data_IF_844861603716
#
_entry.id   IF_844861603716
#
_cell.length_a   1.000
_cell.length_b   1.000
_cell.length_c   1.000
_cell.angle_alpha   90.00
_cell.angle_beta   90.00
_cell.angle_gamma   90.00
#
_symmetry.space_group_name_H-M   'P 1'
#
loop_
_entity.id
_entity.type
_entity.pdbx_description
1 polymer ?
#
# COMPACT_ATOMS: atom_id res chain seq x y z
N UNK A 1 2.25 6.48 5.50
CA UNK A 1 3.12 7.52 4.63
C UNK A 1 3.92 8.10 5.87
N UNK A 2 5.70 8.07 5.17
CA UNK A 2 6.33 8.29 6.50
C UNK A 2 6.59 9.91 6.98
N UNK A 3 7.43 10.18 7.96
CA UNK A 3 7.18 11.60 8.15
C UNK A 3 7.37 13.07 7.31
N UNK A 4 8.41 12.88 6.74
CA UNK A 4 8.92 13.69 5.41
C UNK A 4 7.91 14.17 4.70
N UNK A 5 7.35 12.83 4.12
CA UNK A 5 6.04 13.45 3.23
C UNK A 5 4.93 13.60 3.67
N UNK A 6 4.37 13.31 4.55
CA UNK A 6 3.26 13.90 5.68
C UNK A 6 3.52 15.60 5.83
N UNK A 7 4.73 15.81 6.50
CA UNK A 7 5.41 17.35 5.94
C UNK A 7 5.39 17.99 5.21
N UNK A 8 5.53 17.60 4.07
CA UNK A 8 5.78 18.28 2.56
C UNK A 8 4.40 18.41 2.20
N UNK A 9 3.12 17.51 2.25
CA UNK A 9 1.92 17.45 1.95
C UNK A 9 1.05 18.79 2.92
N UNK A 10 1.53 18.40 4.77
CA UNK A 10 0.90 19.58 5.17
C UNK A 10 0.90 21.15 4.75
N UNK A 11 2.09 21.46 4.22
CA UNK A 11 2.84 22.42 4.02
C UNK A 11 2.14 22.77 2.68
N UNK A 12 1.98 21.70 1.89
CA UNK A 12 1.58 22.18 0.63
C UNK A 12 -0.15 22.66 0.53
N UNK A 13 -1.12 21.70 1.63
CA UNK A 13 -2.09 22.07 1.77
C UNK A 13 -2.45 23.53 2.45
N UNK A 14 -1.22 24.25 3.69
CA UNK A 14 -1.20 25.03 4.28
C UNK A 14 -0.64 26.42 2.69
N UNK A 15 0.05 26.00 2.07
CA UNK A 15 0.43 27.21 1.13
C UNK A 15 -0.91 27.27 0.27
N UNK A 16 -2.24 26.09 -0.25
CA UNK A 16 -3.35 26.35 -1.03
C UNK A 16 -4.33 26.98 -0.26
N UNK A 17 -4.15 27.05 1.35
CA UNK A 17 -5.35 27.88 1.94
C UNK A 17 -4.82 29.21 1.92
N UNK A 18 -3.33 29.55 1.88
CA UNK A 18 -3.12 31.39 1.77
C UNK A 18 -3.25 31.75 0.26
N UNK A 19 -3.43 31.00 -0.66
CA UNK A 19 -2.85 31.73 -1.89
C UNK A 19 -4.33 31.50 -2.48
N UNK A 20 -5.32 30.41 -2.15
CA UNK A 20 -6.48 30.49 -2.65
C UNK A 20 -7.61 31.51 -2.13
N UNK A 21 -7.10 31.58 -0.39
CA UNK A 21 -7.92 31.61 -0.01
C UNK A 21 -9.06 30.77 0.80
N UNK A 22 -9.25 29.63 0.21
CA UNK A 22 -9.83 28.75 0.70
C UNK A 22 -9.41 27.27 1.57
N UNK A 23 -10.66 27.24 2.79
CA UNK A 23 -10.74 26.83 3.90
C UNK A 23 -10.63 25.19 3.36
N UNK A 24 -9.63 24.36 3.01
CA UNK A 24 -9.49 22.99 2.65
C UNK A 24 -8.71 22.00 3.98
N UNK A 25 -9.20 21.02 4.08
CA UNK A 25 -8.64 20.06 4.89
C UNK A 25 -7.59 18.68 4.17
N UNK A 26 -7.17 18.54 4.57
CA UNK A 26 -5.43 17.39 3.90
C UNK A 26 -6.57 16.67 3.18
N UNK A 27 -7.85 15.87 4.02
CA UNK A 27 -8.60 14.73 3.52
C UNK A 27 -8.94 15.76 2.17
N UNK A 28 -9.81 16.31 2.22
CA UNK A 28 -10.07 17.05 1.02
C UNK A 28 -9.30 17.37 -0.38
N UNK A 29 -8.21 17.53 0.45
CA UNK A 29 -6.98 18.12 -0.95
C UNK A 29 -6.45 16.48 -1.09
N UNK A 30 -6.55 16.14 -0.29
CA UNK A 30 -6.29 13.87 -0.67
C UNK A 30 -7.26 13.68 -1.83
N UNK A 31 -8.36 13.93 -1.57
CA UNK A 31 -9.09 13.45 -2.18
C UNK A 31 -9.45 14.34 -3.91
N UNK A 32 -8.98 15.03 -3.77
CA UNK A 32 -9.21 16.06 -5.00
C UNK A 32 -8.16 15.93 -6.03
N UNK A 33 -6.52 14.90 -5.26
CA UNK A 33 -5.30 14.17 -5.85
C UNK A 33 -6.03 13.20 -6.12
N UNK A 34 -6.56 12.31 -6.33
CA UNK A 34 -6.85 11.09 -6.21
C UNK A 34 -8.10 11.21 -7.35
N UNK A 35 -9.04 11.88 -7.50
CA UNK A 35 -9.71 12.78 -8.71
C UNK A 35 -9.02 12.93 -9.85
N UNK A 36 -8.05 13.83 -9.58
CA UNK A 36 -7.33 13.60 -10.68
C UNK A 36 -6.23 12.99 -11.26
N UNK A 37 -5.82 12.13 -10.10
CA UNK A 37 -5.09 10.76 -11.23
C UNK A 37 -5.89 9.87 -11.35
N UNK A 38 -7.55 9.72 -11.55
CA UNK A 38 -8.18 8.68 -11.74
C UNK A 38 -8.65 9.34 -13.28
N UNK A 39 -9.04 11.01 -13.09
CA UNK A 39 -9.35 11.77 -14.64
C UNK A 39 -7.99 11.75 -15.59
N UNK A 40 -6.75 11.35 -14.80
CA UNK A 40 -5.58 11.51 -15.74
C UNK A 40 -4.73 10.40 -15.59
N UNK A 41 -5.62 9.15 -15.87
CA UNK A 41 -5.01 8.00 -16.08
C UNK A 41 -3.48 7.63 -16.73
N UNK A 42 -3.72 7.99 -18.01
CA UNK A 42 -2.76 7.96 -18.67
C UNK A 42 -1.24 8.40 -18.55
N UNK A 43 -1.55 9.67 -18.03
CA UNK A 43 -0.27 10.58 -17.49
C UNK A 43 0.24 9.72 -15.46
N UNK A 44 -0.97 9.37 -15.11
CA UNK A 44 -0.97 8.37 -13.71
C UNK A 44 -0.35 7.06 -14.01
N UNK A 45 -0.12 6.29 -15.39
CA UNK A 45 0.44 5.51 -15.60
C UNK A 45 1.40 5.35 -16.15
N UNK A 46 2.06 6.53 -16.71
CA UNK A 46 3.44 6.78 -17.15
C UNK A 46 4.38 6.51 -15.76
N UNK A 47 3.93 7.62 -14.96
CA UNK A 47 4.67 7.54 -13.29
C UNK A 47 4.16 6.24 -13.05
N UNK A 48 3.55 5.30 -13.29
CA UNK A 48 3.41 3.88 -12.49
C UNK A 48 4.94 3.08 -13.09
N UNK A 49 4.42 3.15 -14.66
CA UNK A 49 5.81 2.06 -15.33
C UNK A 49 7.08 2.85 -14.89
N UNK A 50 7.05 3.95 -14.37
CA UNK A 50 8.64 3.88 -13.43
C UNK A 50 9.19 3.48 -12.40
N UNK A 51 7.90 3.02 -11.37
CA UNK A 51 8.29 1.60 -10.42
C UNK A 51 9.03 0.75 -10.75
N UNK A 52 9.79 0.16 -9.76
CA UNK A 52 10.29 -1.40 -10.01
C UNK A 52 9.18 -2.13 -10.58
N UNK A 53 9.35 -3.29 -11.20
CA UNK A 53 8.20 -4.04 -11.98
C UNK A 53 8.02 -5.16 -10.69
N UNK A 54 6.90 -5.32 -11.03
CA UNK A 54 6.70 -6.85 -9.72
C UNK A 54 7.38 -7.77 -9.84
N UNK A 55 7.65 -7.93 -10.70
CA UNK A 55 9.05 -9.26 -10.67
C UNK A 55 10.21 -9.15 -9.66
N UNK A 56 10.25 -7.87 -9.66
CA UNK A 56 11.34 -7.16 -8.43
C UNK A 56 10.79 -7.58 -7.08
N UNK A 57 9.57 -7.33 -7.18
CA UNK A 57 9.38 -7.36 -5.06
C UNK A 57 9.53 -9.10 -4.54
N UNK A 58 10.02 -8.48 -3.52
CA UNK A 58 11.15 -9.79 -2.96
C UNK A 58 9.41 -10.74 -2.28
N UNK A 59 8.16 -10.56 -2.08
CA UNK A 59 7.08 -11.15 -1.62
C UNK A 59 6.48 -11.82 -3.44
N UNK A 60 6.89 -11.51 -4.26
CA UNK A 60 6.40 -11.71 -5.58
C UNK A 60 7.63 -13.14 -5.85
N UNK A 61 8.71 -13.01 -5.79
CA UNK A 61 9.89 -13.99 -6.03
C UNK A 61 9.60 -15.04 -4.96
N UNK A 62 9.44 -14.69 -3.48
CA UNK A 62 9.35 -16.08 -2.63
C UNK A 62 7.95 -17.11 -3.31
N UNK A 63 6.76 -16.18 -4.20
CA UNK A 63 5.64 -17.24 -4.60
C UNK A 63 6.26 -17.95 -5.16
N UNK A 64 7.15 -17.92 -5.83
CA UNK A 64 7.99 -18.71 -6.99
C UNK A 64 9.09 -20.01 -6.26
N UNK A 65 10.02 -19.17 -5.66
CA UNK A 65 10.71 -20.17 -4.60
C UNK A 65 10.66 -19.67 -2.91
N UNK A 66 9.25 -20.42 -2.45
CA UNK A 66 9.20 -20.22 -0.97
C UNK A 66 10.56 -20.62 -0.66
N UNK A 67 11.07 -19.79 0.94
CA UNK A 67 11.72 -20.33 1.91
C UNK A 67 11.91 -21.25 2.31
N UNK A 68 12.42 -22.72 2.38
CA UNK A 68 12.55 -23.74 2.89
C UNK A 68 12.74 -23.82 4.10
N UNK A 69 11.85 -23.43 5.35
CA UNK A 69 11.90 -23.33 6.63
C UNK A 69 12.42 -24.60 7.20
N UNK A 70 12.79 -25.92 6.46
CA UNK A 70 13.01 -26.99 7.19
C UNK A 70 11.87 -27.52 8.03
N UNK A 71 10.64 -26.56 7.99
CA UNK A 71 9.54 -27.88 8.86
C UNK A 71 8.71 -27.98 7.86
N UNK A 72 8.67 -29.15 8.41
CA UNK A 72 7.57 -30.05 7.35
C UNK A 72 6.04 -29.46 7.79
N UNK A 73 5.63 -29.38 6.71
CA UNK A 73 4.53 -29.03 6.79
C UNK A 73 3.23 -29.46 7.53
N UNK A 74 3.03 -28.85 8.20
CA UNK A 74 2.34 -29.01 9.59
C UNK A 74 0.22 -28.81 9.16
N UNK A 75 0.34 -28.06 7.43
CA UNK A 75 -0.89 -27.53 7.74
C UNK A 75 -1.90 -28.73 7.65
N UNK A 76 -2.00 -29.68 7.94
CA UNK A 76 -2.75 -31.12 7.60
C UNK A 76 -3.10 -31.29 9.63
N UNK A 77 -2.41 -30.53 10.30
CA UNK A 77 -2.37 -30.64 12.30
C UNK A 77 -3.14 -29.30 12.67
N UNK A 78 -2.86 -28.39 11.63
CA UNK A 78 -2.85 -26.58 12.28
C UNK A 78 -4.53 -26.90 13.30
N UNK A 79 -5.46 -27.60 12.82
CA UNK A 79 -6.88 -27.74 12.98
C UNK A 79 -6.45 -28.34 14.54
N UNK A 80 -5.96 -29.69 14.54
CA UNK A 80 -5.17 -30.12 15.46
C UNK A 80 -4.78 -29.58 16.53
N UNK A 81 -3.91 -28.64 16.52
CA UNK A 81 -3.35 -27.80 17.35
C UNK A 81 -4.17 -26.36 17.76
N UNK A 82 -5.38 -25.89 16.54
CA UNK A 82 -5.96 -24.44 16.93
C UNK A 82 -7.30 -25.05 17.63
N UNK A 83 -7.76 -25.98 17.12
CA UNK A 83 -9.30 -26.54 18.01
C UNK A 83 -9.63 -27.67 18.90
N UNK A 84 -7.91 -28.86 18.98
CA UNK A 84 -7.78 -29.44 19.46
C UNK A 84 -8.88 -30.74 18.97
N UNK A 85 -8.13 -32.45 19.24
CA UNK A 85 -8.96 -33.31 18.69
C UNK A 85 -10.42 -33.31 19.14
N UNK A 86 -11.19 -33.15 18.49
CA UNK A 86 -12.84 -33.14 18.38
C UNK A 86 -12.62 -34.82 18.95
N UNK A 87 -12.98 -34.49 20.46
CA UNK A 87 -12.89 -36.23 21.10
C UNK A 87 -14.63 -36.20 20.26
N UNK A 88 -14.55 -37.19 20.13
CA UNK A 88 -15.60 -38.71 19.95
C UNK A 88 -15.58 -39.60 20.31
#
# INVERSE_FOLDING_TARGET
MDKKRKKELERFVASLILEEGVKLTLQEVLGLMVDFSLENRDEFLKRVKSLPPLEQDPAWQKLRNPDDWGVRDASEKVDEYLYGRSDT
#
